data_IF_778790952063
#
_entry.id   IF_778790952063
#
_cell.length_a   1.000
_cell.length_b   1.000
_cell.length_c   1.000
_cell.angle_alpha   90.00
_cell.angle_beta   90.00
_cell.angle_gamma   90.00
#
_symmetry.space_group_name_H-M   'P 1'
#
loop_
_entity.id
_entity.type
_entity.pdbx_description
1 polymer ?
#
# COMPACT_ATOMS: atom_id res chain seq x y z
N UNK A 1 -3.61 -3.61 -12.65
CA UNK A 1 -3.87 -5.24 -12.73
C UNK A 1 -3.84 -5.02 -14.36
N UNK A 2 -4.15 -4.06 -15.18
CA UNK A 2 -4.00 -4.81 -16.60
C UNK A 2 -2.72 -5.74 -17.58
N UNK A 3 -1.49 -5.32 -16.80
CA UNK A 3 -0.09 -5.99 -16.86
C UNK A 3 0.10 -6.83 -15.92
N UNK A 4 -1.01 -7.29 -14.97
CA UNK A 4 -0.29 -8.32 -13.82
C UNK A 4 -0.44 -9.54 -14.28
N UNK A 5 0.35 -10.19 -14.75
CA UNK A 5 -0.15 -11.92 -15.34
C UNK A 5 0.60 -12.56 -14.42
N UNK A 6 -0.19 -14.06 -14.19
CA UNK A 6 -0.28 -15.18 -13.78
C UNK A 6 1.66 -15.26 -13.83
N UNK A 7 1.94 -15.27 -14.57
CA UNK A 7 3.50 -15.34 -15.39
C UNK A 7 4.18 -14.90 -14.60
N UNK A 8 4.08 -13.26 -14.54
CA UNK A 8 4.86 -12.03 -14.12
C UNK A 8 4.41 -12.77 -12.08
N UNK A 9 3.79 -13.16 -11.94
CA UNK A 9 3.53 -13.69 -10.40
C UNK A 9 4.54 -14.58 -10.29
N UNK A 10 4.19 -15.48 -11.51
CA UNK A 10 5.33 -16.53 -10.88
C UNK A 10 6.40 -16.55 -11.07
N UNK A 11 7.59 -15.44 -12.03
CA UNK A 11 8.42 -15.09 -11.97
C UNK A 11 9.02 -14.93 -10.46
N UNK A 12 8.05 -13.46 -10.04
CA UNK A 12 8.48 -12.70 -8.80
C UNK A 12 8.41 -14.41 -7.12
N UNK A 13 7.48 -15.01 -7.42
CA UNK A 13 7.53 -16.08 -6.47
C UNK A 13 8.75 -16.85 -6.46
N UNK A 14 9.70 -17.40 -7.98
CA UNK A 14 10.61 -18.03 -7.72
C UNK A 14 11.99 -17.63 -8.00
N UNK A 15 11.85 -16.12 -7.32
CA UNK A 15 12.84 -15.46 -7.36
C UNK A 15 13.05 -14.97 -5.95
N UNK A 16 12.89 -15.07 -4.66
CA UNK A 16 12.56 -14.44 -3.41
C UNK A 16 13.90 -13.37 -3.37
N UNK A 17 14.25 -12.73 -2.50
CA UNK A 17 15.27 -12.19 -1.74
C UNK A 17 16.36 -13.39 -0.98
N UNK A 18 17.45 -13.81 -0.83
CA UNK A 18 18.07 -14.52 0.22
C UNK A 18 19.71 -13.91 0.43
N UNK A 19 19.79 -13.76 1.60
CA UNK A 19 20.84 -13.60 2.34
C UNK A 19 22.22 -13.39 1.66
N UNK A 20 22.94 -14.24 0.61
CA UNK A 20 23.59 -14.10 -0.07
C UNK A 20 23.20 -13.89 -2.28
N UNK A 21 21.79 -13.92 -2.40
CA UNK A 21 21.44 -13.60 -3.57
C UNK A 21 20.46 -12.83 -3.86
N UNK A 22 20.91 -11.81 -4.81
CA UNK A 22 19.83 -10.81 -5.67
C UNK A 22 18.45 -11.40 -6.02
N UNK A 23 17.35 -10.76 -5.45
CA UNK A 23 15.63 -11.50 -5.62
C UNK A 23 14.83 -10.37 -5.53
N UNK A 24 14.09 -10.77 -5.96
CA UNK A 24 12.63 -9.58 -6.05
C UNK A 24 11.84 -9.57 -4.98
N UNK A 25 11.96 -8.13 -4.28
CA UNK A 25 11.19 -7.94 -2.99
C UNK A 25 9.80 -8.75 -3.38
N UNK A 26 9.37 -9.09 -2.13
CA UNK A 26 8.03 -9.59 -1.50
C UNK A 26 6.82 -8.25 -1.45
N UNK A 27 7.02 -7.63 -2.53
CA UNK A 27 6.02 -6.14 -2.19
C UNK A 27 5.99 -5.83 -3.95
N UNK A 28 4.49 -5.63 -3.59
CA UNK A 28 3.54 -5.29 -5.33
C UNK A 28 2.64 -4.28 -5.19
N UNK A 29 2.57 -3.18 -5.74
CA UNK A 29 1.94 -2.10 -5.84
C UNK A 29 0.57 -2.00 -6.91
N UNK A 30 -0.15 -2.91 -6.88
CA UNK A 30 -1.31 -3.00 -7.41
C UNK A 30 -2.49 -1.98 -7.27
N UNK A 31 -2.73 -1.14 -8.58
CA UNK A 31 -3.68 0.10 -8.34
C UNK A 31 -4.90 -0.53 -8.50
N UNK A 32 -5.94 -0.54 -7.51
CA UNK A 32 -7.46 -0.99 -7.50
C UNK A 32 -8.27 0.73 -8.25
N UNK A 33 -8.24 1.79 -7.61
CA UNK A 33 -8.74 2.89 -7.75
C UNK A 33 -9.94 3.15 -7.36
N UNK A 34 -10.66 1.76 -7.46
CA UNK A 34 -12.10 2.11 -6.79
C UNK A 34 -12.88 0.40 -6.57
N UNK A 35 -13.60 0.60 -5.93
CA UNK A 35 -14.50 -0.95 -5.41
C UNK A 35 -15.10 -1.19 -6.64
N UNK A 36 -15.79 -0.16 -7.39
CA UNK A 36 -16.93 -0.33 -8.18
C UNK A 36 -16.73 0.09 -9.11
N UNK A 37 -17.58 -1.83 -9.92
CA UNK A 37 -17.00 -1.64 -11.97
C UNK A 37 -17.79 -0.63 -12.44
N UNK A 38 -18.88 0.03 -12.03
CA UNK A 38 -19.28 0.87 -12.88
C UNK A 38 -17.90 1.48 -12.61
N UNK A 39 -18.07 2.25 -11.66
CA UNK A 39 -16.66 3.65 -11.31
C UNK A 39 -15.35 3.18 -12.28
N UNK A 40 -15.16 1.89 -12.39
CA UNK A 40 -13.44 1.65 -12.63
C UNK A 40 -14.26 1.74 -14.29
N UNK A 41 -15.14 1.69 -15.09
CA UNK A 41 -15.76 1.79 -16.32
C UNK A 41 -15.35 2.60 -16.51
N UNK A 42 -16.29 3.86 -15.74
CA UNK A 42 -16.07 5.25 -16.27
C UNK A 42 -14.78 6.21 -15.70
N UNK A 43 -13.85 5.62 -15.24
CA UNK A 43 -12.27 5.44 -15.35
C UNK A 43 -11.61 5.25 -16.28
N UNK A 44 -12.25 4.60 -17.23
CA UNK A 44 -11.27 3.81 -18.46
C UNK A 44 -10.76 2.47 -18.31
N UNK A 45 -10.96 2.10 -16.76
CA UNK A 45 -10.24 1.03 -16.38
C UNK A 45 -10.78 -0.34 -17.71
N UNK A 46 -10.08 -1.07 -17.85
CA UNK A 46 -9.74 -2.55 -17.86
C UNK A 46 -10.14 -4.10 -17.31
N UNK A 47 -10.42 -3.73 -16.64
CA UNK A 47 -10.54 -4.72 -15.56
C UNK A 47 -11.88 -4.27 -14.44
N UNK A 48 -12.67 -5.39 -13.97
CA UNK A 48 -13.46 -5.38 -12.69
C UNK A 48 -12.75 -5.94 -11.24
N UNK A 49 -13.28 -5.85 -10.10
CA UNK A 49 -13.34 -6.24 -8.61
C UNK A 49 -12.72 -7.31 -8.76
N UNK A 50 -13.89 -8.24 -9.53
CA UNK A 50 -13.59 -9.96 -9.70
C UNK A 50 -12.52 -10.45 -10.04
N UNK A 51 -11.93 -9.55 -11.40
CA UNK A 51 -10.59 -10.24 -11.83
C UNK A 51 -9.31 -9.28 -10.74
N UNK A 52 -9.71 -8.65 -10.04
CA UNK A 52 -8.46 -7.85 -9.41
C UNK A 52 -8.45 -8.62 -7.96
N UNK A 53 -9.03 -9.22 -7.29
CA UNK A 53 -9.71 -9.98 -6.27
C UNK A 53 -8.81 -11.20 -6.69
N UNK A 54 -9.11 -12.08 -7.73
CA UNK A 54 -8.46 -12.95 -7.99
C UNK A 54 -7.16 -12.99 -8.64
N UNK A 55 -6.32 -11.93 -9.03
CA UNK A 55 -4.93 -11.82 -8.98
C UNK A 55 -4.41 -11.58 -7.76
N UNK A 56 -4.97 -11.16 -6.46
CA UNK A 56 -4.54 -10.88 -5.19
C UNK A 56 -4.07 -12.26 -4.73
N UNK A 57 -5.80 -13.18 -4.88
CA UNK A 57 -5.72 -14.44 -4.44
C UNK A 57 -4.37 -15.49 -4.84
N UNK A 58 -4.26 -15.55 -6.11
CA UNK A 58 -3.11 -15.84 -6.91
C UNK A 58 -1.38 -15.02 -6.24
N UNK A 59 -1.58 -13.97 -6.00
CA UNK A 59 -0.73 -13.41 -5.44
C UNK A 59 -0.33 -13.81 -3.71
N UNK A 60 -0.95 -14.16 -2.96
CA UNK A 60 -1.54 -14.60 -1.85
C UNK A 60 -1.12 -15.95 -1.67
N UNK A 61 -1.49 -16.88 -2.76
CA UNK A 61 -1.12 -18.46 -3.03
C UNK A 61 0.50 -18.79 -3.46
N UNK A 62 0.84 -17.83 -3.88
CA UNK A 62 1.93 -18.25 -4.30
C UNK A 62 3.09 -17.82 -3.22
N UNK A 63 2.93 -16.56 -2.63
CA UNK A 63 3.52 -15.66 -1.79
C UNK A 63 2.84 -15.22 -0.49
N UNK A 64 2.25 -16.22 0.62
CA UNK A 64 1.59 -15.96 1.46
C UNK A 64 2.42 -14.46 1.82
N UNK A 65 2.95 -14.04 2.65
CA UNK A 65 3.79 -13.10 2.82
C UNK A 65 3.98 -11.77 1.76
N UNK A 66 3.50 -11.84 0.85
CA UNK A 66 3.32 -10.36 -0.11
C UNK A 66 2.91 -9.53 0.19
N UNK A 67 3.62 -8.18 0.71
CA UNK A 67 3.27 -7.06 0.88
C UNK A 67 2.30 -6.10 -0.63
N UNK A 68 1.24 -5.91 -0.53
CA UNK A 68 0.17 -5.30 -1.41
C UNK A 68 0.07 -3.88 -1.01
N UNK A 69 0.07 -3.19 -2.04
CA UNK A 69 0.13 -1.28 -2.47
C UNK A 69 -0.99 -1.45 -2.55
N UNK A 70 -1.58 -0.17 -3.13
CA UNK A 70 -3.08 0.36 -3.99
C UNK A 70 -3.12 1.98 -4.23
N UNK A 71 -3.27 2.33 -5.11
CA UNK A 71 -4.18 3.28 -5.13
C UNK A 71 -5.76 2.99 -4.96
N UNK A 72 -6.24 4.16 -4.22
CA UNK A 72 -7.60 4.62 -4.20
C UNK A 72 -7.77 5.91 -4.39
N UNK A 73 -8.73 6.13 -5.47
CA UNK A 73 -9.64 7.54 -5.62
C UNK A 73 -11.17 8.21 -5.02
N UNK A 74 -11.56 8.42 -4.14
CA UNK A 74 -12.76 9.24 -3.72
C UNK A 74 -13.25 9.85 -4.38
N UNK A 75 -14.59 9.98 -4.14
CA UNK A 75 -15.28 10.70 -4.67
C UNK A 75 -15.14 11.32 -6.58
N UNK A 76 -15.16 10.19 -7.50
CA UNK A 76 -15.04 10.44 -9.03
C UNK A 76 -16.10 10.56 -9.00
N UNK A 77 -16.24 11.86 -10.42
CA UNK A 77 -17.66 12.27 -10.45
C UNK A 77 -18.97 10.83 -10.54
N UNK A 78 -19.96 11.37 -10.14
CA UNK A 78 -21.16 10.33 -9.87
C UNK A 78 -20.93 9.17 -9.16
N UNK A 79 -19.79 9.04 -8.35
CA UNK A 79 -19.74 7.74 -6.96
C UNK A 79 -21.18 8.03 -6.52
N UNK A 80 -21.69 6.56 -6.17
CA UNK A 80 -22.94 7.02 -4.49
C UNK A 80 -22.17 5.86 -3.77
N UNK A 81 -22.84 6.48 -2.59
CA UNK A 81 -22.54 5.93 -1.12
C UNK A 81 -22.16 4.71 -1.62
N UNK A 82 -23.16 3.71 -2.04
CA UNK A 82 -22.98 1.95 -1.99
C UNK A 82 -21.91 1.90 -2.53
N UNK A 83 -21.13 2.58 -4.00
CA UNK A 83 -20.10 1.99 -4.65
C UNK A 83 -18.73 2.80 -3.86
N UNK A 84 -18.83 3.45 -2.79
CA UNK A 84 -18.08 4.12 -1.76
C UNK A 84 -17.75 2.65 -0.85
N UNK A 85 -18.70 2.37 -0.48
CA UNK A 85 -19.00 1.19 0.29
C UNK A 85 -18.23 -0.24 -0.14
N UNK A 86 -18.53 -0.02 -1.38
CA UNK A 86 -18.25 -1.82 -1.90
C UNK A 86 -16.20 -1.08 -2.28
N UNK A 87 -15.63 0.04 -2.35
CA UNK A 87 -14.52 0.11 -2.07
C UNK A 87 -13.65 -0.33 -0.82
N UNK A 88 -14.73 0.16 0.35
CA UNK A 88 -14.44 0.02 1.51
C UNK A 88 -14.52 -1.57 1.91
N UNK A 89 -15.37 -2.43 1.58
CA UNK A 89 -15.05 -3.58 1.34
C UNK A 89 -14.40 -4.49 0.93
N UNK A 90 -13.79 -3.76 -0.60
CA UNK A 90 -12.11 -4.37 -0.87
C UNK A 90 -11.33 -4.49 -0.15
N UNK A 91 -11.22 -2.84 0.50
CA UNK A 91 -10.04 -2.79 1.36
C UNK A 91 -9.49 -3.63 2.55
N UNK A 92 -11.39 -3.49 3.02
CA UNK A 92 -10.84 -4.79 4.45
C UNK A 92 -11.02 -6.40 3.83
N UNK A 93 -11.24 -6.52 2.76
CA UNK A 93 -11.19 -8.30 1.90
C UNK A 93 -9.44 -8.55 2.12
N UNK A 94 -8.90 -7.50 1.23
CA UNK A 94 -7.41 -7.25 0.65
C UNK A 94 -6.84 -6.96 1.74
N UNK A 95 -6.99 -6.32 2.62
CA UNK A 95 -5.75 -5.47 3.89
C UNK A 95 -4.80 -5.69 3.57
N UNK A 96 -4.90 -4.41 2.67
CA UNK A 96 -3.59 -3.83 2.07
C UNK A 96 -2.19 -3.08 3.33
N UNK A 97 -0.94 -3.70 3.21
CA UNK A 97 0.05 -3.00 3.44
C UNK A 97 0.24 -1.56 4.25
N UNK A 98 -0.35 -0.65 2.48
CA UNK A 98 -0.46 0.93 2.57
C UNK A 98 -1.71 0.97 1.63
N UNK A 99 -2.40 1.96 1.43
CA UNK A 99 -2.86 2.61 0.59
C UNK A 99 -2.18 4.30 0.19
N UNK A 100 -2.22 4.35 -1.00
CA UNK A 100 -1.72 5.60 -1.39
C UNK A 100 -3.35 6.19 -1.77
N UNK A 101 -4.19 7.00 -1.42
CA UNK A 101 -5.62 7.82 -1.18
C UNK A 101 -5.23 9.30 -1.77
N UNK A 102 -6.51 9.44 -2.74
CA UNK A 102 -6.66 10.65 -3.49
C UNK A 102 -7.64 11.23 -3.49
N UNK A 103 -8.44 12.01 -2.83
CA UNK A 103 -9.56 12.85 -3.30
C UNK A 103 -9.57 13.06 -4.67
N UNK A 104 -10.89 12.63 -5.55
CA UNK A 104 -10.83 13.12 -7.18
C UNK A 104 -10.39 14.80 -7.07
N UNK A 105 -9.99 15.11 -8.12
CA UNK A 105 -9.49 16.32 -8.39
C UNK A 105 -9.96 16.78 -9.94
N UNK A 106 -10.96 17.37 -10.38
CA UNK A 106 -11.54 17.79 -11.84
C UNK A 106 -10.15 18.43 -12.53
N UNK A 107 -9.52 17.69 -13.70
CA UNK A 107 -8.87 18.15 -14.82
C UNK A 107 -9.60 18.19 -15.93
N UNK A 108 -9.23 19.71 -16.48
CA UNK A 108 -9.85 20.05 -17.75
C UNK A 108 -9.59 19.57 -18.81
N UNK A 109 -10.46 19.07 -19.27
CA UNK A 109 -10.61 18.74 -21.03
C UNK A 109 -10.51 16.91 -20.73
N UNK A 110 -10.80 16.48 -19.70
CA UNK A 110 -11.50 14.66 -19.61
C UNK A 110 -12.65 14.72 -19.57
N UNK A 111 -13.50 13.67 -19.92
CA UNK A 111 -14.68 13.43 -20.10
C UNK A 111 -14.92 13.73 -18.44
N UNK A 112 -14.36 13.03 -17.18
CA UNK A 112 -15.02 13.19 -16.20
C UNK A 112 -15.36 14.77 -15.72
N UNK A 113 -14.41 15.82 -16.24
CA UNK A 113 -14.43 16.84 -15.71
C UNK A 113 -16.36 17.37 -16.43
N UNK A 114 -16.94 16.89 -17.06
CA UNK A 114 -18.14 17.19 -17.78
C UNK A 114 -19.60 16.58 -16.74
N UNK A 115 -19.23 15.94 -15.79
CA UNK A 115 -19.94 14.76 -15.05
C UNK A 115 -20.43 15.74 -13.94
N UNK A 116 -21.53 15.48 -13.19
CA UNK A 116 -22.08 15.39 -12.50
C UNK A 116 -20.46 15.40 -11.20
N UNK A 117 -20.38 16.59 -10.11
CA UNK A 117 -19.09 16.37 -9.23
C UNK A 117 -19.77 15.83 -8.06
N UNK A 118 -19.26 15.23 -7.27
CA UNK A 118 -19.33 15.03 -6.01
C UNK A 118 -19.11 15.63 -5.23
N UNK A 119 -20.05 16.29 -3.56
CA UNK A 119 -19.76 17.58 -2.91
C UNK A 119 -18.71 17.17 -2.00
N UNK A 120 -17.71 18.67 -1.96
CA UNK A 120 -16.45 18.29 -1.42
C UNK A 120 -16.64 17.88 0.23
N UNK A 121 -17.93 18.05 0.57
CA UNK A 121 -17.94 17.63 2.14
C UNK A 121 -18.74 15.94 2.27
N UNK A 122 -18.85 15.70 1.35
CA UNK A 122 -19.02 14.04 0.84
C UNK A 122 -17.82 13.20 0.98
N UNK A 123 -16.71 14.09 -0.06
CA UNK A 123 -15.67 13.46 -0.69
C UNK A 123 -14.89 13.41 0.56
N UNK A 124 -14.77 14.74 1.34
CA UNK A 124 -13.93 14.61 2.73
C UNK A 124 -14.31 13.17 3.94
N UNK A 125 -15.61 13.13 3.68
CA UNK A 125 -16.38 12.31 4.93
C UNK A 125 -15.75 11.21 4.53
N UNK A 126 -16.04 10.54 3.19
CA UNK A 126 -15.57 9.56 2.34
C UNK A 126 -14.05 9.04 2.74
N UNK A 127 -13.27 9.86 2.56
CA UNK A 127 -11.93 10.16 2.42
C UNK A 127 -11.56 9.76 3.97
N UNK A 128 -11.69 10.62 4.95
CA UNK A 128 -11.93 10.24 6.69
C UNK A 128 -11.73 8.67 6.87
N UNK A 129 -12.92 8.66 6.26
CA UNK A 129 -13.57 6.86 6.73
C UNK A 129 -12.49 5.70 5.83
N UNK A 130 -12.03 6.06 4.91
CA UNK A 130 -11.08 5.10 3.76
C UNK A 130 -9.30 5.52 4.98
N UNK A 131 -9.35 6.60 5.26
CA UNK A 131 -7.64 6.90 6.29
C UNK A 131 -8.57 5.43 7.56
N UNK A 132 -9.57 5.76 8.33
CA UNK A 132 -9.75 5.26 9.36
C UNK A 132 -9.57 3.10 9.12
N UNK A 133 -10.49 3.08 7.81
CA UNK A 133 -10.04 1.52 7.74
C UNK A 133 -9.13 0.93 7.53
N UNK A 134 -8.23 2.14 6.66
CA UNK A 134 -6.65 1.66 6.42
C UNK A 134 -6.02 1.73 7.45
N UNK A 135 -5.97 2.71 8.20
CA UNK A 135 -5.06 2.50 9.51
C UNK A 135 -5.15 1.47 10.34
N UNK A 136 -6.35 1.09 10.96
CA UNK A 136 -6.80 0.03 11.29
C UNK A 136 -6.03 -1.00 11.25
N UNK A 137 -6.33 -1.71 9.55
CA UNK A 137 -5.59 -2.81 8.61
C UNK A 137 -3.93 -2.69 9.10
N UNK A 138 -3.40 -1.17 8.82
CA UNK A 138 -1.89 -0.80 8.95
C UNK A 138 -1.70 -1.52 10.41
N UNK A 139 -2.18 -1.00 11.54
CA UNK A 139 -1.64 -0.98 13.04
C UNK A 139 -1.59 -2.58 13.05
N UNK A 140 -2.78 -3.22 12.95
CA UNK A 140 -3.08 -4.44 13.10
C UNK A 140 -2.32 -5.50 12.27
N UNK A 141 -1.71 -5.00 11.17
CA UNK A 141 -0.74 -5.81 10.53
C UNK A 141 1.00 -5.46 11.06
N UNK A 142 1.05 -4.51 11.39
CA UNK A 142 2.09 -4.43 12.26
C UNK A 142 2.90 -4.52 13.47
N UNK A 143 1.85 -4.72 14.59
CA UNK A 143 1.67 -5.08 15.52
C UNK A 143 2.46 -6.29 16.03
N UNK A 144 2.57 -7.38 15.03
CA UNK A 144 3.56 -8.79 15.69
C UNK A 144 4.70 -8.12 14.82
N UNK A 145 4.97 -7.08 14.62
CA UNK A 145 6.70 -7.04 14.37
C UNK A 145 6.85 -6.49 15.71
N UNK A 146 6.03 -6.11 16.34
CA UNK A 146 7.04 -5.74 17.22
C UNK A 146 7.77 -7.03 18.76
N UNK A 147 8.76 -6.30 19.39
CA UNK A 147 9.90 -7.68 19.76
C UNK A 147 10.39 -8.35 18.68
N UNK A 148 10.50 -8.11 17.57
CA UNK A 148 11.27 -8.80 16.50
C UNK A 148 12.49 -7.99 15.86
N UNK A 149 13.52 -8.75 15.10
CA UNK A 149 14.52 -8.30 14.48
C UNK A 149 14.06 -8.23 13.52
N UNK A 150 13.88 -7.02 12.21
CA UNK A 150 13.84 -6.68 11.17
C UNK A 150 15.25 -6.37 10.42
N UNK A 151 15.51 -7.34 9.10
CA UNK A 151 16.14 -6.51 8.14
C UNK A 151 15.89 -5.83 7.46
N UNK A 152 16.32 -4.01 7.43
CA UNK A 152 16.08 -2.87 7.25
C UNK A 152 17.04 -1.74 6.47
N UNK A 153 16.96 -1.97 4.94
CA UNK A 153 17.77 -1.26 4.22
C UNK A 153 17.69 0.27 4.58
N UNK A 154 18.71 0.71 4.99
CA UNK A 154 18.98 2.11 5.55
C UNK A 154 18.85 3.24 4.49
N UNK A 155 17.59 4.29 4.47
CA UNK A 155 17.23 5.12 3.22
C UNK A 155 18.58 6.27 3.53
N UNK A 156 18.55 6.80 4.63
CA UNK A 156 19.64 7.56 5.41
C UNK A 156 18.73 8.26 6.42
N UNK A 157 19.55 9.59 6.90
CA UNK A 157 18.68 10.66 7.68
C UNK A 157 17.38 11.04 7.58
N UNK A 158 16.88 10.96 8.72
CA UNK A 158 15.44 11.32 8.20
C UNK A 158 14.80 12.94 8.67
N UNK A 159 14.21 13.20 7.49
CA UNK A 159 13.88 14.93 7.35
C UNK A 159 13.61 15.67 8.67
N UNK A 160 13.56 15.24 9.89
CA UNK A 160 13.03 16.09 10.80
C UNK A 160 13.93 15.76 12.09
N UNK A 161 15.01 15.24 11.78
CA UNK A 161 16.26 14.66 13.23
C UNK A 161 17.29 13.92 12.47
N UNK A 162 18.22 14.49 12.51
CA UNK A 162 19.54 14.14 12.00
C UNK A 162 20.02 12.63 13.45
N UNK A 163 19.92 12.64 13.92
CA UNK A 163 19.79 11.16 14.63
C UNK A 163 18.95 10.18 14.54
N UNK A 164 17.95 10.30 14.28
CA UNK A 164 17.13 9.80 13.45
C UNK A 164 17.36 9.17 11.55
N UNK A 165 17.47 8.14 11.82
CA UNK A 165 17.82 7.20 10.37
C UNK A 165 16.56 6.82 10.01
N UNK A 166 16.40 6.83 8.50
CA UNK A 166 14.93 5.51 8.24
C UNK A 166 15.31 4.40 7.26
N UNK A 167 14.32 3.45 7.15
CA UNK A 167 14.96 2.71 6.38
C UNK A 167 13.53 1.63 5.27
N UNK A 168 13.52 0.71 5.26
CA UNK A 168 12.51 -0.26 4.51
C UNK A 168 13.03 -1.82 4.86
N UNK A 169 12.00 -2.28 5.16
CA UNK A 169 11.62 -3.53 5.49
C UNK A 169 11.63 -4.39 4.00
N UNK A 170 11.63 -5.42 3.66
CA UNK A 170 11.43 -6.10 2.56
C UNK A 170 10.03 -5.76 2.00
N UNK A 171 9.35 -5.87 2.95
CA UNK A 171 7.21 -5.56 2.61
C UNK A 171 7.71 -4.13 2.44
N UNK A 172 8.22 -2.98 2.39
CA UNK A 172 8.48 -1.80 2.22
C UNK A 172 8.07 -1.07 3.36
N UNK A 173 7.89 -1.51 4.31
CA UNK A 173 7.60 -0.45 6.14
C UNK A 173 8.61 0.11 6.14
N UNK A 174 8.51 1.08 6.96
CA UNK A 174 9.16 2.38 7.19
C UNK A 174 9.36 1.93 8.49
N UNK A 175 10.56 1.94 8.76
CA UNK A 175 11.37 1.75 9.91
C UNK A 175 12.48 2.88 10.64
N UNK A 176 11.88 3.28 11.49
CA UNK A 176 13.20 4.49 12.40
C UNK A 176 13.61 4.01 13.22
N UNK A 177 14.94 4.17 13.30
CA UNK A 177 16.09 4.10 14.18
C UNK A 177 17.26 4.95 14.44
N UNK A 178 18.25 5.19 15.76
CA UNK A 178 19.34 5.57 15.71
C UNK A 178 20.19 4.88 14.65
N UNK A 179 20.74 5.96 13.78
CA UNK A 179 22.36 5.13 13.38
C UNK A 179 23.22 6.27 12.74
N UNK A 180 23.97 6.09 12.05
CA UNK A 180 25.38 6.76 11.95
C UNK A 180 25.48 6.82 10.43
N UNK A 181 26.13 7.63 9.86
CA UNK A 181 26.51 7.99 8.35
C UNK A 181 26.88 7.09 7.38
N UNK A 182 27.58 6.05 7.98
CA UNK A 182 27.69 4.83 7.30
C UNK A 182 26.98 4.03 7.21
N UNK A 183 25.92 3.85 7.79
CA UNK A 183 24.92 2.80 7.50
C UNK A 183 23.91 3.04 6.41
N UNK A 184 23.81 4.35 5.57
CA UNK A 184 23.27 4.78 4.11
C UNK A 184 23.36 4.06 3.42
N UNK A 185 22.35 3.22 2.74
CA UNK A 185 22.30 2.27 1.49
C UNK A 185 22.97 0.88 1.92
N UNK A 186 22.93 0.78 2.94
CA UNK A 186 24.09 -0.79 3.71
C UNK A 186 22.28 -1.52 4.72
N UNK A 187 22.64 -2.68 4.25
CA UNK A 187 21.17 -3.47 5.77
C UNK A 187 21.48 -3.55 6.42
N UNK A 188 20.63 -3.26 7.79
CA UNK A 188 21.01 -3.17 9.00
C UNK A 188 19.84 -4.07 9.90
N UNK A 189 20.12 -4.58 10.73
CA UNK A 189 19.38 -5.38 11.76
C UNK A 189 18.82 -4.57 12.35
N UNK A 190 17.46 -4.31 12.55
CA UNK A 190 17.11 -3.43 13.92
C UNK A 190 15.38 -4.05 14.36
N UNK A 191 16.09 -4.24 15.72
CA UNK A 191 14.86 -4.66 16.72
C UNK A 191 13.71 -3.64 16.89
N UNK A 192 12.84 -4.38 16.75
CA UNK A 192 11.32 -3.18 16.68
C UNK A 192 11.04 -3.47 18.66
N UNK A 193 10.73 -1.92 18.76
CA UNK A 193 10.32 -1.49 20.08
C UNK A 193 8.94 -0.86 20.07
N UNK A 194 8.55 -0.68 19.03
CA UNK A 194 7.08 0.53 18.49
C UNK A 194 6.61 0.02 17.36
N UNK A 195 5.51 -0.46 17.53
CA UNK A 195 4.44 -0.17 16.09
C UNK A 195 3.49 0.91 16.16
N UNK A 196 3.16 1.03 14.75
CA UNK A 196 2.32 2.61 14.34
C UNK A 196 2.14 1.69 12.94
N UNK A 197 0.32 2.56 12.88
CA UNK A 197 0.00 2.50 11.25
C UNK A 197 0.83 2.60 10.17
N UNK A 198 1.73 3.61 10.33
CA UNK A 198 2.54 4.04 8.83
C UNK A 198 4.70 3.80 9.41
N UNK A 199 4.83 3.37 10.37
CA UNK A 199 5.45 3.25 10.80
C UNK A 199 6.13 2.21 12.29
N UNK A 200 7.43 1.84 11.87
CA UNK A 200 7.62 0.99 13.18
C UNK A 200 9.33 1.69 13.59
N UNK A 201 8.87 1.59 15.06
CA UNK A 201 10.53 1.99 15.70
C UNK A 201 11.26 1.02 16.22
N UNK A 202 12.80 1.26 16.17
CA UNK A 202 13.56 0.42 16.96
C UNK A 202 15.03 0.69 17.26
N UNK A 203 15.47 -0.36 17.47
CA UNK A 203 17.07 -0.31 17.66
C UNK A 203 18.20 -0.73 16.94
N UNK A 204 19.52 -0.64 16.25
CA UNK A 204 20.28 -1.31 15.67
C UNK A 204 20.52 -2.34 16.40
N UNK A 205 21.17 -3.49 16.39
CA UNK A 205 21.42 -4.89 16.94
C UNK A 205 23.29 -5.24 16.45
#
# INVERSE_FOLDING_TARGET
>A
PKDATHKLIDVIAANPPAKNKVGISRRFHLPLQSGSDRILKAMNRRYDSARYLSLVDYMREKMPDIAITTDIIVGFPTETEEEFEDTLKIISTVRYDNIYSFIYSKRNGTPAAEMEQVPDVVKGNRFDRLLATQNAIAAEKNQPMEGKTLRVLCDGESKGNPEVYSGRTEGGKIVFFQGTPDMTGTFVSVHIDRTEAFALWGKVE
#
